data_IF_998130430699
#
_entry.id   IF_998130430699
#
_cell.length_a   1.000
_cell.length_b   1.000
_cell.length_c   1.000
_cell.angle_alpha   90.00
_cell.angle_beta   90.00
_cell.angle_gamma   90.00
#
_symmetry.space_group_name_H-M   'P 1'
#
loop_
_entity.id
_entity.type
_entity.pdbx_description
1 polymer ?
#
# COMPACT_ATOMS: atom_id res chain seq x y z
N UNK A 1 -3.23 -13.56 -4.73
CA UNK A 1 -4.03 -13.49 -5.86
C UNK A 1 -2.67 -13.42 -7.05
N UNK A 2 -3.44 -14.31 -7.88
CA UNK A 2 -3.00 -14.56 -9.02
C UNK A 2 -3.75 -13.50 -10.52
N UNK A 3 -3.05 -13.65 -11.53
CA UNK A 3 -3.85 -12.44 -12.76
C UNK A 3 -4.86 -13.78 -12.81
N UNK A 4 -4.64 -14.89 -12.65
CA UNK A 4 -5.79 -16.00 -13.36
C UNK A 4 -6.75 -15.99 -12.36
N UNK A 5 -6.66 -15.65 -11.43
CA UNK A 5 -7.70 -15.17 -10.32
C UNK A 5 -8.62 -14.34 -10.14
N UNK A 6 -8.40 -13.14 -11.07
CA UNK A 6 -8.76 -12.05 -10.98
C UNK A 6 -8.97 -11.33 -12.51
N UNK A 7 -9.81 -11.90 -13.60
CA UNK A 7 -9.86 -11.19 -15.14
C UNK A 7 -10.95 -9.95 -14.68
N UNK A 8 -11.21 -9.09 -15.63
CA UNK A 8 -11.87 -7.88 -15.51
C UNK A 8 -13.10 -8.26 -16.65
N UNK A 9 -14.44 -8.18 -16.02
CA UNK A 9 -15.59 -8.59 -16.56
C UNK A 9 -15.67 -7.31 -17.88
N UNK A 10 -16.40 -7.08 -18.49
CA UNK A 10 -16.35 -6.71 -20.06
C UNK A 10 -17.57 -4.90 -19.09
N UNK A 11 -17.55 -5.25 -17.91
CA UNK A 11 -18.50 -4.35 -17.42
C UNK A 11 -17.12 -3.46 -16.90
N UNK A 12 -15.74 -4.00 -16.36
CA UNK A 12 -14.89 -3.33 -15.61
C UNK A 12 -14.47 -1.80 -16.54
N UNK A 13 -13.82 -1.04 -15.84
CA UNK A 13 -13.27 0.31 -16.49
C UNK A 13 -11.86 0.21 -17.74
N UNK A 14 -11.91 1.14 -18.86
CA UNK A 14 -10.68 0.84 -19.80
C UNK A 14 -9.48 0.51 -19.16
N UNK A 15 -9.29 1.24 -18.45
CA UNK A 15 -7.67 1.53 -18.24
C UNK A 15 -7.56 0.07 -17.10
N UNK A 16 -8.45 -0.27 -16.66
CA UNK A 16 -8.52 -1.92 -15.83
C UNK A 16 -8.16 -3.02 -16.85
N UNK A 17 -8.93 -2.80 -18.13
CA UNK A 17 -9.00 -4.03 -18.85
C UNK A 17 -7.84 -3.79 -19.80
N UNK A 18 -7.35 -2.55 -20.30
CA UNK A 18 -5.64 -2.33 -21.01
C UNK A 18 -4.80 -2.74 -19.84
N UNK A 19 -4.40 -2.67 -18.61
CA UNK A 19 -3.37 -3.35 -17.78
C UNK A 19 -3.60 -4.82 -17.73
N UNK A 20 -4.84 -5.47 -17.73
CA UNK A 20 -4.73 -7.00 -18.10
C UNK A 20 -4.53 -7.28 -18.94
N UNK A 21 -4.91 -6.52 -20.51
CA UNK A 21 -4.44 -6.85 -21.53
C UNK A 21 -2.67 -7.57 -21.75
N UNK A 22 -2.16 -6.38 -21.12
CA UNK A 22 -0.58 -6.47 -21.35
C UNK A 22 0.37 -7.03 -20.26
N UNK A 23 -0.92 -8.08 -19.60
CA UNK A 23 -0.64 -9.02 -18.38
C UNK A 23 0.84 -9.12 -17.73
N UNK A 24 1.34 -7.85 -17.57
CA UNK A 24 2.53 -7.31 -16.85
C UNK A 24 2.02 -7.16 -15.23
N UNK A 25 2.68 -7.71 -14.81
CA UNK A 25 2.77 -8.12 -13.24
C UNK A 25 3.98 -7.33 -12.87
N UNK A 26 4.04 -6.96 -11.77
CA UNK A 26 4.90 -6.23 -11.24
C UNK A 26 4.43 -5.90 -9.78
N UNK A 27 3.78 -6.16 -9.27
CA UNK A 27 3.57 -6.88 -7.94
C UNK A 27 2.65 -7.27 -6.89
N UNK A 28 2.17 -7.70 -5.88
CA UNK A 28 1.21 -8.49 -5.24
C UNK A 28 1.39 -9.14 -4.45
N UNK A 29 0.30 -9.76 -3.30
CA UNK A 29 0.20 -10.40 -2.53
C UNK A 29 -0.97 -11.23 -2.13
N UNK A 30 -1.19 -11.97 -1.18
CA UNK A 30 -2.52 -13.05 -1.18
C UNK A 30 -4.01 -11.87 -1.77
N UNK A 31 -3.78 -10.99 -1.16
CA UNK A 31 -4.87 -10.16 -1.58
C UNK A 31 -4.91 -8.82 -2.22
N UNK A 32 -4.07 -8.67 -3.07
CA UNK A 32 -3.64 -7.60 -3.87
C UNK A 32 -2.95 -8.27 -5.27
N UNK A 33 -3.12 -7.77 -6.35
CA UNK A 33 -2.55 -7.96 -7.39
C UNK A 33 -2.38 -6.31 -8.57
N UNK A 34 -0.84 -5.80 -8.77
CA UNK A 34 -0.37 -4.86 -9.14
C UNK A 34 -0.04 -5.21 -10.38
N UNK A 35 -0.41 -4.08 -11.22
CA UNK A 35 -0.11 -4.24 -13.06
C UNK A 35 0.15 -3.19 -13.11
N UNK A 36 1.61 -3.64 -14.17
CA UNK A 36 1.62 -1.88 -14.98
C UNK A 36 0.47 -1.39 -15.98
N UNK A 37 0.08 -0.15 -15.66
CA UNK A 37 -0.52 0.57 -16.54
C UNK A 37 -0.25 0.67 -18.02
N UNK A 38 -1.20 1.46 -18.60
CA UNK A 38 -0.45 1.93 -20.48
C UNK A 38 0.35 3.08 -20.42
N UNK A 39 -0.24 4.02 -19.30
CA UNK A 39 0.67 4.87 -18.98
C UNK A 39 1.78 4.96 -18.60
N UNK A 40 2.99 5.08 -19.03
CA UNK A 40 4.53 5.33 -18.31
C UNK A 40 4.47 5.92 -16.63
N UNK A 41 4.91 5.24 -15.95
CA UNK A 41 4.59 5.83 -14.53
C UNK A 41 3.71 5.56 -13.88
N UNK A 42 2.74 4.63 -13.99
CA UNK A 42 1.56 4.47 -13.33
C UNK A 42 1.18 2.75 -13.55
N UNK A 43 0.39 2.37 -12.29
CA UNK A 43 0.16 0.98 -11.90
C UNK A 43 -0.75 0.82 -11.23
N UNK A 44 -1.80 -0.31 -11.73
CA UNK A 44 -3.37 -0.36 -11.36
C UNK A 44 -2.86 -1.44 -9.88
N UNK A 45 -3.32 -1.10 -8.74
CA UNK A 45 -3.65 -2.42 -7.98
C UNK A 45 -5.19 -2.75 -7.62
N UNK A 46 -4.92 -3.88 -7.98
CA UNK A 46 -6.52 -4.42 -7.52
C UNK A 46 -6.22 -4.98 -6.33
N UNK A 47 -7.27 -4.84 -5.46
CA UNK A 47 -7.11 -5.44 -3.97
C UNK A 47 -8.45 -5.57 -3.71
N UNK A 48 -8.63 -6.87 -3.15
CA UNK A 48 -10.17 -7.92 -2.42
C UNK A 48 -9.94 -7.13 -1.27
N UNK A 49 -8.93 -6.22 -0.36
CA UNK A 49 -8.97 -5.69 0.88
C UNK A 49 -9.87 -4.23 0.82
N UNK A 50 -11.37 -3.77 1.37
CA UNK A 50 -11.50 -3.15 1.20
C UNK A 50 -11.01 -1.87 2.41
N UNK A 51 -10.40 -2.22 3.43
CA UNK A 51 -9.81 -1.41 4.36
C UNK A 51 -9.06 -0.89 3.55
N UNK A 52 -7.78 -1.75 2.30
CA UNK A 52 -6.49 -1.11 2.14
C UNK A 52 -6.94 -0.04 1.16
N UNK A 53 -7.81 -0.50 0.02
CA UNK A 53 -8.73 0.23 -0.85
C UNK A 53 -9.11 1.80 -0.10
N UNK A 54 -9.81 1.91 0.91
CA UNK A 54 -10.00 2.97 1.86
C UNK A 54 -8.67 4.38 2.02
N UNK A 55 -8.14 3.73 2.58
CA UNK A 55 -6.67 3.68 3.35
C UNK A 55 -5.97 4.69 1.96
N UNK A 56 -5.81 3.75 1.22
CA UNK A 56 -5.22 4.25 -0.13
C UNK A 56 -5.83 5.74 -0.65
N UNK A 57 -7.12 5.75 -0.72
CA UNK A 57 -8.06 6.78 -1.12
C UNK A 57 -7.81 7.76 0.32
N UNK A 58 -7.88 7.62 1.17
CA UNK A 58 -7.47 8.44 2.20
C UNK A 58 -6.59 9.26 2.32
N UNK A 59 -5.21 8.66 2.13
CA UNK A 59 -4.19 9.21 2.25
C UNK A 59 -3.59 10.04 0.77
N UNK A 60 -4.16 9.67 -0.01
CA UNK A 60 -4.09 10.09 -1.55
C UNK A 60 -3.32 11.59 -1.42
N UNK A 61 -2.21 12.03 -1.68
CA UNK A 61 -2.46 13.27 -1.81
C UNK A 61 -2.11 14.33 -0.76
N UNK A 62 -2.53 13.77 0.55
CA UNK A 62 -2.18 14.34 1.65
C UNK A 62 -0.83 14.64 2.99
N UNK A 63 -0.20 13.47 2.37
CA UNK A 63 1.63 13.09 2.24
C UNK A 63 1.90 12.89 1.30
N UNK A 64 3.51 13.10 1.14
CA UNK A 64 4.63 12.75 0.28
C UNK A 64 4.52 11.31 0.26
N UNK A 65 4.58 10.47 2.33
CA UNK A 65 4.43 8.74 2.15
C UNK A 65 3.99 8.18 1.68
N UNK A 66 2.34 8.79 0.77
CA UNK A 66 1.67 7.77 0.48
C UNK A 66 1.18 7.93 -1.12
N UNK A 67 1.19 7.07 -2.08
CA UNK A 67 0.74 7.33 -3.24
C UNK A 67 -0.62 8.14 -3.40
N UNK A 68 0.14 8.94 -4.52
CA UNK A 68 -1.16 9.59 -5.27
C UNK A 68 -1.68 8.31 -6.47
N UNK A 69 -3.25 8.56 -5.72
CA UNK A 69 -4.36 8.10 -6.66
C UNK A 69 -4.67 9.01 -7.78
N UNK A 70 -4.80 8.64 -9.02
CA UNK A 70 -5.40 9.09 -10.09
C UNK A 70 -6.91 8.70 -10.50
N UNK A 71 -6.78 7.65 -10.57
CA UNK A 71 -8.29 6.68 -10.66
C UNK A 71 -8.72 5.97 -9.90
N UNK A 72 -9.91 5.51 -9.26
CA UNK A 72 -10.58 4.33 -8.48
C UNK A 72 -11.62 3.84 -9.16
N UNK A 73 -11.96 2.76 -9.10
CA UNK A 73 -13.13 2.13 -9.14
C UNK A 73 -13.93 0.80 -8.50
N UNK A 74 -14.52 -0.02 -8.19
CA UNK A 74 -15.21 -0.37 -7.92
C UNK A 74 -15.36 -1.72 -8.98
N UNK A 75 -14.87 -2.81 -8.97
CA UNK A 75 -14.98 -3.59 -10.40
C UNK A 75 -15.45 -5.13 -9.93
N UNK A 76 -16.38 -5.66 -10.94
CA UNK A 76 -16.47 -7.17 -10.51
C UNK A 76 -15.65 -7.82 -11.08
N UNK A 77 -14.82 -9.41 -10.35
CA UNK A 77 -14.34 -10.26 -10.83
C UNK A 77 -15.30 -11.30 -11.93
N UNK A 78 -14.88 -12.06 -12.32
CA UNK A 78 -15.18 -12.89 -13.65
C UNK A 78 -15.49 -14.33 -12.37
N UNK A 79 -16.93 -15.02 -12.40
CA UNK A 79 -17.02 -15.85 -11.63
C UNK A 79 -17.47 -15.71 -9.75
N UNK A 80 -17.82 -16.38 -9.20
CA UNK A 80 -17.63 -16.57 -7.86
C UNK A 80 -16.26 -15.40 -7.09
N UNK A 81 -15.42 -14.96 -8.04
CA UNK A 81 -14.38 -14.13 -7.24
C UNK A 81 -14.46 -12.91 -6.39
N UNK A 82 -16.39 -12.45 -6.85
CA UNK A 82 -16.63 -11.64 -6.07
C UNK A 82 -16.22 -9.63 -6.49
N UNK A 83 -16.37 -8.79 -5.80
CA UNK A 83 -15.97 -7.54 -6.47
C UNK A 83 -14.62 -7.53 -6.20
N UNK A 84 -13.54 -6.96 -6.78
CA UNK A 84 -12.60 -5.79 -6.40
C UNK A 84 -12.49 -4.71 -6.31
N UNK A 85 -11.67 -3.87 -5.97
CA UNK A 85 -11.22 -2.50 -5.84
C UNK A 85 -10.16 -1.92 -6.57
N UNK A 86 -10.14 -1.40 -7.51
CA UNK A 86 -9.37 -1.31 -8.51
C UNK A 86 -8.82 0.24 -8.27
N UNK A 87 -7.59 0.94 -8.31
CA UNK A 87 -6.84 2.08 -7.88
C UNK A 87 -5.95 2.35 -9.10
N UNK A 88 -5.67 2.98 -9.66
CA UNK A 88 -4.71 3.57 -10.83
C UNK A 88 -3.98 4.66 -9.94
N UNK A 89 -2.84 4.72 -9.28
CA UNK A 89 -2.15 5.56 -8.84
C UNK A 89 -0.59 5.33 -9.30
N UNK A 90 0.64 6.13 -9.14
CA UNK A 90 2.01 6.10 -9.49
C UNK A 90 2.42 5.04 -9.18
N UNK A 91 3.62 4.97 -9.94
CA UNK A 91 4.11 3.70 -9.90
C UNK A 91 5.70 4.28 -9.17
N UNK A 92 5.72 2.99 -7.97
CA UNK A 92 6.58 3.62 -7.12
C UNK A 92 7.61 2.37 -8.35
N UNK A 93 9.04 2.73 -8.17
CA UNK A 93 9.86 1.74 -8.58
C UNK A 93 10.19 0.58 -6.97
N UNK A 94 10.13 -0.44 -7.60
CA UNK A 94 10.69 -1.41 -6.27
C UNK A 94 11.73 -1.07 -5.60
N UNK A 95 11.94 -1.00 -4.44
CA UNK A 95 13.02 -0.34 -3.50
C UNK A 95 13.94 -1.39 -3.14
N UNK A 96 15.10 -1.23 -4.06
CA UNK A 96 16.83 -2.18 -4.16
C UNK A 96 17.34 -1.40 -3.12
N UNK A 97 17.04 -0.06 -2.02
CA UNK A 97 17.14 0.40 -1.14
C UNK A 97 17.50 -0.27 -0.26
N UNK A 98 19.07 -0.15 0.55
CA UNK A 98 19.31 -0.80 1.88
C UNK A 98 17.98 0.28 3.43
N UNK A 99 17.71 1.29 2.91
CA UNK A 99 16.73 2.12 3.65
C UNK A 99 16.29 1.63 3.74
N UNK A 100 14.69 0.89 3.24
CA UNK A 100 13.35 0.75 3.42
C UNK A 100 13.64 -0.67 4.29
N UNK A 101 15.19 -1.78 3.70
CA UNK A 101 15.13 -2.58 4.62
C UNK A 101 15.59 -2.56 5.78
N UNK A 102 16.38 -1.75 6.34
CA UNK A 102 16.30 -1.04 7.82
C UNK A 102 15.23 -0.44 8.57
N UNK A 103 14.30 -0.12 7.71
CA UNK A 103 13.34 0.17 8.36
C UNK A 103 11.98 -0.74 8.56
N UNK A 104 12.32 -1.87 7.48
CA UNK A 104 11.21 -2.85 7.78
C UNK A 104 12.10 -3.64 8.90
N UNK A 105 12.99 -4.31 8.66
CA UNK A 105 13.84 -4.85 9.60
C UNK A 105 13.02 -3.97 11.15
N UNK A 106 13.57 -2.75 11.27
CA UNK A 106 13.33 -2.05 12.90
C UNK A 106 12.01 -2.37 12.83
N UNK A 107 10.65 -1.93 12.13
CA UNK A 107 9.49 -2.35 12.43
C UNK A 107 9.26 -3.95 13.43
N UNK A 108 9.70 -4.51 12.08
CA UNK A 108 9.35 -5.88 12.12
C UNK A 108 10.22 -6.69 13.67
N UNK A 109 11.39 -6.09 14.05
CA UNK A 109 11.95 -6.21 15.16
C UNK A 109 11.38 -5.94 16.40
N UNK A 110 10.68 -4.80 16.28
CA UNK A 110 9.94 -4.61 17.62
C UNK A 110 8.37 -4.63 17.69
N UNK A 111 8.02 -5.53 16.60
CA UNK A 111 6.48 -5.78 16.49
C UNK A 111 5.58 -4.86 16.15
N UNK A 112 5.98 -3.54 15.75
CA UNK A 112 5.25 -2.44 15.24
C UNK A 112 4.40 -2.88 14.45
N UNK A 113 2.67 -2.67 14.83
CA UNK A 113 1.75 -2.73 14.07
C UNK A 113 0.79 -4.42 13.44
N UNK A 114 1.89 -5.05 14.66
CA UNK A 114 1.62 -6.57 14.09
C UNK A 114 0.44 -6.92 14.85
N UNK A 115 0.54 -6.39 15.92
CA UNK A 115 -0.73 -6.97 17.12
C UNK A 115 -1.80 -5.80 17.34
N UNK A 116 -1.07 -4.58 17.20
CA UNK A 116 -2.37 -3.08 17.29
C UNK A 116 -1.91 -1.90 16.68
N UNK A 117 -2.80 -1.21 16.22
CA UNK A 117 -2.23 0.01 15.57
C UNK A 117 -1.94 0.81 15.68
N UNK A 118 -1.74 1.01 17.56
CA UNK A 118 -1.27 2.16 18.75
C UNK A 118 0.49 1.33 18.06
N UNK A 119 0.67 0.31 18.10
CA UNK A 119 1.99 0.50 17.53
C UNK A 119 2.91 1.32 16.81
N UNK A 120 2.01 1.75 15.73
CA UNK A 120 2.21 2.65 14.79
C UNK A 120 2.83 4.34 14.92
N UNK A 121 2.06 4.44 16.02
CA UNK A 121 1.73 5.99 17.16
C UNK A 121 3.29 5.91 17.91
N UNK A 122 3.25 4.77 18.30
CA UNK A 122 5.04 4.96 19.27
C UNK A 122 5.73 4.32 18.55
N UNK A 123 5.89 4.09 17.18
CA UNK A 123 6.57 4.08 16.03
C UNK A 123 7.51 5.61 15.82
N UNK A 124 6.38 6.35 15.62
CA UNK A 124 6.42 7.50 15.32
C UNK A 124 6.74 8.80 16.20
N UNK A 125 6.30 8.45 17.65
CA UNK A 125 7.16 8.93 18.61
C UNK A 125 8.56 8.83 18.70
N UNK A 126 9.38 7.70 18.47
CA UNK A 126 10.39 7.01 18.56
C UNK A 126 11.60 7.71 17.41
N UNK A 127 10.79 8.12 16.30
CA UNK A 127 11.47 8.04 15.39
C UNK A 127 11.74 10.00 15.29
N UNK A 128 10.41 10.51 15.87
CA UNK A 128 10.82 11.83 16.05
C UNK A 128 11.87 12.12 17.32
N UNK A 129 11.54 11.37 18.45
CA UNK A 129 12.62 11.40 19.73
C UNK A 129 14.04 10.67 19.23
N UNK A 130 14.32 10.25 17.93
CA UNK A 130 15.53 9.77 17.39
C UNK A 130 15.97 8.59 18.41
N UNK A 131 15.42 7.63 18.98
CA UNK A 131 15.16 7.21 19.67
C UNK A 131 15.66 5.94 18.36
N UNK A 132 16.08 6.19 17.28
CA UNK A 132 15.60 4.62 16.57
C UNK A 132 17.09 5.72 15.60
N UNK A 133 18.08 4.70 15.65
CA UNK A 133 19.15 5.63 14.57
C UNK A 133 19.35 6.41 13.61
N UNK A 134 20.33 6.79 13.52
CA UNK A 134 20.50 8.21 12.42
C UNK A 134 19.56 8.26 10.84
N UNK A 135 18.98 9.33 10.76
CA UNK A 135 18.38 9.61 9.82
C UNK A 135 17.33 9.53 9.04
N UNK A 136 16.31 9.36 9.49
CA UNK A 136 14.75 9.22 8.89
C UNK A 136 14.18 10.76 9.04
N UNK A 137 13.26 11.14 8.07
CA UNK A 137 12.69 12.88 7.73
C UNK A 137 11.71 12.91 9.00
N UNK A 138 11.16 13.69 9.60
CA UNK A 138 10.22 14.05 10.18
C UNK A 138 9.13 13.82 9.85
N UNK A 139 9.00 13.85 8.38
CA UNK A 139 7.55 13.38 7.61
C UNK A 139 7.21 12.38 7.79
N UNK A 140 8.40 10.96 7.53
CA UNK A 140 7.87 9.98 7.89
C UNK A 140 7.40 9.11 9.52
N UNK A 141 7.57 9.96 10.38
CA UNK A 141 7.13 9.66 11.58
C UNK A 141 5.57 10.54 11.71
N UNK A 142 5.30 11.42 10.83
CA UNK A 142 4.12 12.07 10.24
C UNK A 142 2.95 11.22 9.72
N UNK A 143 3.70 10.30 8.84
CA UNK A 143 2.88 9.63 8.16
C UNK A 143 2.67 7.95 8.75
N UNK A 144 3.67 7.32 9.39
CA UNK A 144 3.08 6.59 10.34
C UNK A 144 2.18 7.30 11.90
N UNK A 145 2.45 7.71 11.85
CA UNK A 145 1.56 8.50 13.29
C UNK A 145 0.09 8.76 12.56
N UNK A 146 -0.14 9.36 11.18
CA UNK A 146 -1.34 9.27 10.49
C UNK A 146 -2.06 7.95 10.37
N UNK A 147 -1.14 7.56 9.62
CA UNK A 147 -1.49 5.16 9.38
C UNK A 147 -2.26 5.25 11.17
N UNK A 148 -1.40 5.30 11.85
CA UNK A 148 -1.95 4.62 13.02
C UNK A 148 -3.08 4.98 13.41
N UNK A 149 -3.21 6.38 14.04
CA UNK A 149 -4.45 7.21 14.24
C UNK A 149 -5.52 6.62 12.92
N UNK A 150 -5.57 6.56 11.54
CA UNK A 150 -6.49 6.23 11.11
C UNK A 150 -7.15 4.44 11.30
N UNK A 151 -5.76 3.96 11.58
CA UNK A 151 -5.97 2.70 11.55
C UNK A 151 -6.18 2.01 13.03
N UNK A 152 -6.24 2.94 14.04
CA UNK A 152 -6.84 2.65 15.45
C UNK A 152 -8.49 3.40 15.28
N UNK A 153 -8.47 4.14 14.35
CA UNK A 153 -10.11 4.57 14.28
C UNK A 153 -10.99 3.89 13.60
N UNK A 154 -10.55 2.88 12.59
CA UNK A 154 -11.18 1.93 11.93
C UNK A 154 -11.27 0.46 12.23
N UNK A 155 -10.37 0.12 13.54
CA UNK A 155 -9.95 -0.81 14.25
C UNK A 155 -9.07 -2.03 13.31
N UNK A 156 -8.39 -1.36 11.95
CA UNK A 156 -7.78 -1.98 10.95
C UNK A 156 -6.22 -2.83 11.50
N UNK A 157 -5.84 -3.54 10.80
CA UNK A 157 -4.35 -3.98 10.95
C UNK A 157 -3.72 -3.33 10.24
N UNK A 158 -2.25 -3.58 10.54
CA UNK A 158 -1.59 -2.60 9.65
C UNK A 158 -0.17 -3.62 9.50
N UNK A 159 0.48 -4.03 8.10
CA UNK A 159 1.58 -4.79 8.21
C UNK A 159 2.93 -4.28 7.69
N UNK A 160 3.46 -3.26 7.97
CA UNK A 160 4.38 -2.70 7.88
C UNK A 160 5.98 -3.42 7.90
N UNK A 161 5.45 -4.74 8.60
CA UNK A 161 7.38 -5.47 8.32
C UNK A 161 7.76 -6.22 7.35
N UNK A 162 6.89 -6.18 5.82
CA UNK A 162 7.30 -6.38 4.85
C UNK A 162 7.92 -5.59 4.02
N UNK A 163 8.76 -5.99 3.15
CA UNK A 163 9.65 -5.00 2.48
C UNK A 163 8.60 -4.67 0.83
N UNK A 164 8.43 -5.52 0.83
CA UNK A 164 6.98 -5.38 -0.39
C UNK A 164 5.79 -4.12 -0.40
N UNK A 165 5.81 -3.80 1.09
CA UNK A 165 5.08 -2.65 1.34
C UNK A 165 5.63 -1.11 1.48
N UNK A 166 6.07 -1.78 0.78
CA UNK A 166 7.46 0.06 0.58
C UNK A 166 7.83 0.37 -0.71
N UNK A 167 7.59 1.56 -1.09
CA UNK A 167 8.45 2.21 -2.39
C UNK A 167 9.29 3.53 -2.14
N UNK A 168 10.01 3.64 -3.03
CA UNK A 168 10.76 4.81 -3.05
C UNK A 168 10.72 5.95 -4.22
N UNK A 169 10.52 7.11 -4.08
CA UNK A 169 10.62 8.08 -4.95
C UNK A 169 12.01 8.08 -5.80
N UNK A 170 11.99 9.32 -6.84
CA UNK A 170 13.64 9.22 -7.36
C UNK A 170 13.94 10.53 -6.50
N UNK A 171 13.64 11.11 -5.61
CA UNK A 171 14.05 12.08 -4.01
C UNK A 171 14.70 11.57 -3.31
N UNK A 172 14.50 10.17 -3.12
CA UNK A 172 14.77 9.18 -2.20
C UNK A 172 13.19 9.04 -0.98
N UNK A 173 12.30 9.33 -1.18
CA UNK A 173 11.55 9.66 -0.41
C UNK A 173 10.77 8.07 0.02
N UNK A 174 10.55 7.47 0.84
CA UNK A 174 9.89 6.48 0.80
C UNK A 174 8.53 6.63 0.85
N UNK A 175 7.79 5.48 0.63
CA UNK A 175 5.87 5.56 0.46
C UNK A 175 5.66 3.91 0.94
N UNK A 176 4.94 4.49 1.59
CA UNK A 176 4.00 3.00 2.39
C UNK A 176 2.66 2.90 1.09
N UNK A 177 2.37 1.63 0.58
CA UNK A 177 1.71 1.65 -0.16
C UNK A 177 0.44 0.47 -0.31
N UNK A 178 0.68 -0.44 0.33
CA UNK A 178 0.04 -1.67 1.26
C UNK A 178 -0.09 -1.14 2.53
N UNK A 179 -1.45 -0.81 2.90
CA UNK A 179 -1.77 0.32 4.12
C UNK A 179 -2.65 -0.47 5.31
N UNK A 180 -3.37 -1.43 4.89
CA UNK A 180 -3.78 -1.71 6.09
C UNK A 180 -4.92 -2.79 5.35
N UNK A 181 -4.90 -4.13 6.49
CA UNK A 181 -6.44 -4.96 6.31
C UNK A 181 -7.34 -5.19 7.72
N UNK A 182 -8.30 -5.32 7.68
CA UNK A 182 -9.55 -5.51 8.28
C UNK A 182 -9.45 -6.85 9.41
N UNK A 183 -10.15 -7.09 10.18
CA UNK A 183 -9.74 -8.54 11.30
C UNK A 183 -10.66 -9.72 10.17
N UNK A 184 -11.55 -9.25 9.11
CA UNK A 184 -12.80 -9.81 8.26
C UNK A 184 -11.86 -10.57 7.37
N UNK A 185 -11.03 -9.92 7.03
CA UNK A 185 -10.30 -10.17 5.47
C UNK A 185 -9.20 -11.06 5.59
N UNK A 186 -8.45 -11.52 7.18
CA UNK A 186 -7.29 -12.03 7.41
C UNK A 186 -8.20 -13.71 8.07
#
# INVERSE_FOLDING_TARGET
MDINDVAPTRHAEVWVRAAFAKQSKVGGGSFALVLDADDAGFVVKLTRSEADYAALLHFSGTNSHFPKVVKHAVNQGQGDAGPFHAVLMEKLPEVFSLKALAIANHINVQEIGKHHPYGLIMAAANLRDRKVGDEYPDSLADALHALGEYAASKMLRVELNQRANWGEREDGTLVIFDLAHSRREM
#
